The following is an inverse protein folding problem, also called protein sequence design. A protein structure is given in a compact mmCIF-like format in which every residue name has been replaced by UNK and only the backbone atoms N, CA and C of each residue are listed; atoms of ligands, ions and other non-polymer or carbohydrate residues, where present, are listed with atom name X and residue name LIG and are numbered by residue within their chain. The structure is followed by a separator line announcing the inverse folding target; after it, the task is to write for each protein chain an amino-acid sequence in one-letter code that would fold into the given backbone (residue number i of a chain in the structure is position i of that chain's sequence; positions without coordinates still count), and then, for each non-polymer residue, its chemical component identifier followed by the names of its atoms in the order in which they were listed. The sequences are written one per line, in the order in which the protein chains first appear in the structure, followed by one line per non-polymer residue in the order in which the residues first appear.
data_IF_433499242277
#
_entry.id   IF_433499242277
#
_cell.length_a   1.000
_cell.length_b   1.000
_cell.length_c   1.000
_cell.angle_alpha   90.00
_cell.angle_beta   90.00
_cell.angle_gamma   90.00
#
_symmetry.space_group_name_H-M   'P 1'
#
loop_
_entity.id
_entity.type
_entity.pdbx_description
1 polymer ?
#
# COMPACT_ATOMS: atom_id res chain seq x y z
N UNK A 1 -92.66 -13.79 -47.25
CA UNK A 1 -91.16 -13.60 -47.60
C UNK A 1 -90.43 -13.05 -46.44
N UNK A 2 -90.32 -11.54 -45.97
CA UNK A 2 -90.36 -10.96 -45.13
C UNK A 2 -89.33 -11.21 -43.84
N UNK A 3 -89.81 -11.81 -43.27
CA UNK A 3 -88.79 -11.87 -41.90
C UNK A 3 -87.95 -13.01 -42.03
N UNK A 4 -87.88 -13.89 -43.09
CA UNK A 4 -86.15 -14.75 -42.82
C UNK A 4 -85.40 -13.62 -43.69
N UNK A 5 -85.53 -12.36 -44.25
CA UNK A 5 -84.49 -11.54 -44.87
C UNK A 5 -84.11 -10.34 -44.17
N UNK A 6 -85.41 -10.28 -42.90
CA UNK A 6 -85.17 -9.35 -42.17
C UNK A 6 -83.76 -10.05 -41.03
N UNK A 7 -84.03 -10.98 -40.64
CA UNK A 7 -83.45 -11.94 -39.84
C UNK A 7 -81.92 -12.31 -40.11
N UNK A 8 -81.35 -12.38 -41.68
CA UNK A 8 -80.65 -11.95 -42.23
C UNK A 8 -79.63 -11.12 -42.14
N UNK A 9 -80.16 -9.87 -42.27
CA UNK A 9 -79.21 -9.02 -42.46
C UNK A 9 -79.14 -8.50 -40.71
N UNK A 10 -79.86 -8.72 -39.76
CA UNK A 10 -79.43 -8.50 -38.16
C UNK A 10 -78.48 -9.67 -38.15
N UNK A 11 -78.09 -10.51 -38.47
CA UNK A 11 -77.04 -12.03 -38.43
C UNK A 11 -75.69 -10.75 -38.90
N UNK A 12 -75.72 -9.96 -40.14
CA UNK A 12 -74.58 -9.43 -40.70
C UNK A 12 -74.11 -8.56 -40.44
N UNK A 13 -74.91 -7.76 -39.82
CA UNK A 13 -75.53 -6.27 -39.17
C UNK A 13 -74.45 -6.57 -37.73
N UNK A 14 -74.96 -8.18 -36.78
CA UNK A 14 -74.05 -8.50 -35.72
C UNK A 14 -72.81 -8.97 -35.84
N UNK A 15 -72.65 -9.81 -36.68
CA UNK A 15 -71.31 -10.06 -37.38
C UNK A 15 -70.33 -9.04 -37.65
N UNK A 16 -70.67 -8.11 -38.61
CA UNK A 16 -69.76 -6.85 -38.76
C UNK A 16 -69.52 -5.80 -36.84
N UNK A 17 -70.40 -6.29 -36.22
CA UNK A 17 -70.20 -4.87 -35.18
C UNK A 17 -69.11 -6.02 -34.28
N UNK A 18 -69.43 -7.36 -33.91
CA UNK A 18 -68.84 -8.19 -33.40
C UNK A 18 -66.85 -8.14 -34.09
N UNK A 19 -66.88 -8.18 -35.33
CA UNK A 19 -65.52 -8.13 -36.17
C UNK A 19 -64.67 -6.62 -36.11
N UNK A 20 -65.46 -5.38 -36.08
CA UNK A 20 -65.23 -4.47 -35.97
C UNK A 20 -64.79 -4.14 -34.25
N UNK A 21 -65.76 -4.65 -33.64
CA UNK A 21 -65.15 -4.74 -31.90
C UNK A 21 -63.44 -5.77 -31.46
N UNK A 22 -63.64 -6.45 -32.41
CA UNK A 22 -62.24 -7.53 -32.29
C UNK A 22 -60.85 -6.41 -32.67
N UNK A 23 -61.52 -6.19 -33.72
CA UNK A 23 -60.19 -4.97 -34.31
C UNK A 23 -59.48 -4.00 -33.48
N UNK A 24 -61.16 -3.25 -33.02
CA UNK A 24 -60.57 -2.57 -31.66
C UNK A 24 -59.74 -3.05 -30.04
N UNK A 25 -60.25 -4.23 -30.16
CA UNK A 25 -59.62 -4.87 -28.88
C UNK A 25 -58.01 -5.16 -29.11
N UNK A 26 -58.24 -5.90 -30.27
CA UNK A 26 -56.14 -5.99 -30.60
C UNK A 26 -55.44 -4.65 -31.25
N UNK A 27 -55.92 -3.85 -31.74
CA UNK A 27 -55.37 -2.53 -31.65
C UNK A 27 -55.05 -1.64 -30.40
N UNK A 28 -56.09 -1.88 -29.36
CA UNK A 28 -55.99 -1.42 -28.05
C UNK A 28 -54.76 -1.87 -27.72
N UNK A 29 -54.92 -3.41 -27.33
CA UNK A 29 -53.90 -4.19 -26.65
C UNK A 29 -52.46 -3.96 -27.47
N UNK A 30 -52.27 -4.01 -28.33
CA UNK A 30 -51.06 -3.68 -29.15
C UNK A 30 -50.58 -1.99 -28.92
N UNK A 31 -51.12 -1.11 -28.69
CA UNK A 31 -51.01 0.59 -28.32
C UNK A 31 -50.44 -0.01 -26.79
N UNK A 32 -51.10 -0.60 -26.11
CA UNK A 32 -50.70 -0.64 -24.64
C UNK A 32 -49.29 -1.04 -24.62
N UNK A 33 -49.51 -2.21 -24.84
CA UNK A 33 -47.92 -3.64 -25.29
C UNK A 33 -46.77 -2.10 -25.56
N UNK A 34 -46.99 -1.65 -26.48
CA UNK A 34 -45.93 -0.43 -27.57
C UNK A 34 -45.78 0.98 -26.30
N UNK A 35 -47.15 1.20 -25.56
CA UNK A 35 -46.77 2.23 -24.82
C UNK A 35 -45.78 2.08 -23.64
N UNK A 36 -45.94 0.67 -22.96
CA UNK A 36 -45.14 0.23 -22.24
C UNK A 36 -44.03 -0.17 -22.51
N UNK A 37 -43.73 -0.65 -23.89
CA UNK A 37 -42.03 -0.62 -24.10
C UNK A 37 -41.96 0.67 -24.39
N UNK A 38 -42.12 1.65 -24.87
CA UNK A 38 -41.79 2.92 -24.86
C UNK A 38 -41.26 3.74 -23.64
N UNK A 39 -42.44 3.83 -22.82
CA UNK A 39 -41.86 4.05 -21.37
C UNK A 39 -40.90 3.42 -20.97
N UNK A 40 -40.79 2.08 -21.02
CA UNK A 40 -39.34 0.99 -20.49
C UNK A 40 -38.02 1.71 -21.20
N UNK A 41 -38.25 1.93 -22.67
CA UNK A 41 -37.33 2.88 -23.51
C UNK A 41 -36.62 3.76 -22.95
N UNK A 42 -37.58 4.31 -22.73
CA UNK A 42 -37.38 6.13 -21.84
C UNK A 42 -36.33 5.89 -20.46
N UNK A 43 -37.22 5.37 -19.66
CA UNK A 43 -36.53 4.99 -18.26
C UNK A 43 -34.87 4.29 -18.79
N UNK A 44 -34.98 3.24 -19.17
CA UNK A 44 -33.68 2.82 -19.98
C UNK A 44 -32.55 4.09 -20.57
N UNK A 45 -33.13 4.66 -21.39
CA UNK A 45 -32.30 6.14 -21.97
C UNK A 45 -31.93 7.35 -20.78
N UNK A 46 -32.97 7.61 -19.62
CA UNK A 46 -32.74 8.18 -18.49
C UNK A 46 -31.47 7.30 -17.52
N UNK A 47 -31.69 6.47 -17.31
CA UNK A 47 -30.53 5.65 -16.59
C UNK A 47 -28.90 5.52 -17.30
N UNK A 48 -29.14 5.35 -18.24
CA UNK A 48 -28.20 5.22 -19.19
C UNK A 48 -27.18 6.33 -19.19
N UNK A 49 -28.12 7.67 -19.47
CA UNK A 49 -27.77 8.83 -18.91
C UNK A 49 -26.93 9.04 -17.94
N UNK A 50 -27.61 9.32 -17.11
CA UNK A 50 -27.42 9.61 -15.36
C UNK A 50 -25.67 8.60 -15.31
N UNK A 51 -26.21 7.40 -15.78
CA UNK A 51 -24.25 6.24 -15.35
C UNK A 51 -23.54 7.24 -16.41
N UNK A 52 -23.69 7.77 -17.53
CA UNK A 52 -22.57 7.99 -18.23
C UNK A 52 -22.40 9.45 -17.79
N UNK A 53 -23.14 10.14 -16.98
CA UNK A 53 -22.40 11.26 -16.23
C UNK A 53 -22.11 11.27 -15.02
N UNK A 54 -22.17 10.14 -14.29
CA UNK A 54 -21.52 9.51 -13.11
C UNK A 54 -20.00 9.62 -13.90
N UNK A 55 -19.86 8.36 -14.73
CA UNK A 55 -18.86 7.63 -15.36
C UNK A 55 -17.87 9.26 -15.91
N UNK A 56 -18.39 10.22 -16.59
CA UNK A 56 -17.96 11.30 -16.80
C UNK A 56 -17.30 12.33 -15.24
N UNK A 57 -17.78 12.21 -14.56
CA UNK A 57 -17.26 12.77 -13.35
C UNK A 57 -16.15 12.03 -12.80
N UNK A 58 -16.32 11.04 -12.80
CA UNK A 58 -15.10 9.89 -11.55
C UNK A 58 -14.22 9.83 -13.38
N UNK A 59 -14.28 9.75 -14.19
CA UNK A 59 -13.12 10.21 -15.08
C UNK A 59 -12.63 11.19 -14.87
N UNK A 60 -12.81 12.28 -14.48
CA UNK A 60 -12.85 13.86 -14.25
C UNK A 60 -11.75 13.94 -13.12
N UNK A 61 -12.17 13.61 -11.94
CA UNK A 61 -11.78 13.66 -10.63
C UNK A 61 -10.54 12.53 -10.65
N UNK A 62 -10.31 10.97 -11.71
CA UNK A 62 -9.09 10.38 -11.93
C UNK A 62 -8.10 11.22 -12.70
N UNK A 63 -8.33 12.05 -13.76
CA UNK A 63 -7.60 12.82 -14.23
C UNK A 63 -7.02 14.20 -13.26
N UNK A 64 -7.71 14.86 -12.70
CA UNK A 64 -7.41 15.81 -11.68
C UNK A 64 -6.46 15.13 -10.93
N UNK A 65 -6.85 13.56 -10.20
CA UNK A 65 -5.75 13.24 -8.88
C UNK A 65 -4.46 12.61 -10.07
N UNK A 66 -4.53 12.12 -11.21
CA UNK A 66 -3.45 11.84 -11.65
C UNK A 66 -2.27 12.57 -11.81
N UNK A 67 -2.81 14.20 -12.37
CA UNK A 67 -2.30 15.44 -12.47
C UNK A 67 -1.68 15.83 -10.72
N UNK A 68 -2.24 16.11 -9.81
CA UNK A 68 -1.85 16.33 -8.72
C UNK A 68 -0.81 14.95 -8.11
N UNK A 69 -0.42 13.25 -8.57
CA UNK A 69 -0.11 12.82 -7.89
C UNK A 69 1.65 12.54 -9.18
N UNK A 70 1.27 13.53 -10.11
CA UNK A 70 2.64 13.91 -11.16
C UNK A 70 3.06 15.08 -10.59
N UNK A 71 2.39 15.55 -10.06
CA UNK A 71 3.32 17.41 -9.73
C UNK A 71 3.99 16.65 -8.33
N UNK A 72 3.04 16.34 -7.25
CA UNK A 72 3.42 15.11 -5.62
C UNK A 72 5.14 14.54 -6.17
N UNK A 73 4.50 13.85 -7.21
CA UNK A 73 6.13 12.73 -7.74
C UNK A 73 7.21 14.11 -7.79
N UNK A 74 6.94 14.81 -8.99
CA UNK A 74 7.71 15.82 -9.21
C UNK A 74 8.81 16.15 -8.62
N UNK A 75 7.67 16.99 -7.89
CA UNK A 75 8.20 17.36 -6.41
C UNK A 75 9.06 16.42 -5.33
N UNK A 76 8.58 15.58 -5.19
CA UNK A 76 9.21 14.61 -4.11
C UNK A 76 10.95 13.85 -4.70
N UNK A 77 10.56 13.83 -6.22
CA UNK A 77 11.64 13.15 -7.25
C UNK A 77 13.05 14.41 -6.53
N UNK A 78 12.57 15.97 -6.82
CA UNK A 78 13.31 17.10 -6.49
C UNK A 78 14.10 17.07 -5.50
N UNK A 79 12.67 17.18 -4.30
CA UNK A 79 13.32 17.11 -2.72
C UNK A 79 14.53 15.67 -2.75
N UNK A 80 14.48 14.61 -3.21
CA UNK A 80 15.14 13.59 -3.00
C UNK A 80 16.69 13.79 -3.81
N UNK A 81 16.52 14.73 -4.63
CA UNK A 81 18.02 14.53 -5.59
C UNK A 81 18.19 15.97 -4.42
N UNK A 82 17.47 16.78 -4.14
CA UNK A 82 18.60 17.89 -3.46
C UNK A 82 18.84 17.22 -2.03
N UNK A 83 18.18 16.18 -1.75
CA UNK A 83 19.15 15.43 -0.01
C UNK A 83 20.05 14.35 -0.68
N UNK A 84 20.07 14.22 -2.08
CA UNK A 84 21.23 13.35 -2.45
C UNK A 84 22.35 14.15 -2.19
N UNK A 85 22.27 15.25 -2.63
CA UNK A 85 23.15 16.68 -3.29
C UNK A 85 23.38 16.76 -1.83
N UNK A 86 22.57 17.13 -1.03
CA UNK A 86 23.03 17.58 0.12
C UNK A 86 24.00 15.94 1.11
N UNK A 87 23.60 15.33 1.19
CA UNK A 87 24.47 13.88 1.82
C UNK A 87 25.61 14.16 1.32
N UNK A 88 26.05 14.10 -0.28
CA UNK A 88 27.22 14.33 -1.25
C UNK A 88 27.94 15.71 -0.50
N UNK A 89 27.54 16.28 -0.46
CA UNK A 89 28.42 17.83 0.27
C UNK A 89 28.62 17.24 2.19
N UNK A 90 28.11 16.74 2.37
CA UNK A 90 27.86 16.59 3.69
C UNK A 90 29.39 15.56 3.95
N UNK A 91 29.44 14.49 3.31
CA UNK A 91 30.36 13.24 3.50
C UNK A 91 31.84 13.66 2.80
N UNK A 92 31.64 14.59 2.05
CA UNK A 92 33.08 15.23 1.43
C UNK A 92 33.44 16.45 2.83
N UNK A 93 32.37 17.08 3.62
CA UNK A 93 33.04 18.00 4.36
C UNK A 93 33.31 17.11 5.66
N UNK A 94 33.15 15.98 5.81
CA UNK A 94 33.61 14.70 7.01
C UNK A 94 35.39 14.38 6.09
N UNK A 95 35.06 14.27 5.47
CA UNK A 95 36.54 13.79 4.97
C UNK A 95 37.37 15.26 4.57
N UNK A 96 37.09 15.93 4.63
CA UNK A 96 38.14 17.30 5.00
C UNK A 96 38.24 17.48 6.30
N UNK A 97 36.79 17.20 7.28
CA UNK A 97 37.47 17.76 8.88
C UNK A 97 37.96 16.57 9.17
N UNK A 98 38.19 14.98 8.49
CA UNK A 98 39.30 13.88 9.04
C UNK A 98 40.78 14.04 8.73
N UNK A 99 40.84 14.85 7.77
CA UNK A 99 41.86 15.35 6.98
C UNK A 99 42.95 16.51 8.34
N UNK A 100 42.14 17.67 8.68
CA UNK A 100 42.07 18.24 9.43
C UNK A 100 42.68 18.14 11.04
N UNK A 101 41.38 16.50 11.23
CA UNK A 101 42.13 15.92 12.81
C UNK A 101 43.64 15.28 12.93
N UNK A 102 43.67 14.81 11.35
CA UNK A 102 45.24 14.45 11.35
C UNK A 102 46.58 15.54 11.46
N UNK A 103 45.99 16.45 11.13
CA UNK A 103 47.64 17.45 11.62
C UNK A 103 47.42 17.89 12.74
N UNK A 104 46.93 17.97 13.73
CA UNK A 104 47.02 17.94 15.11
C UNK A 104 47.53 16.97 15.81
N UNK A 105 47.30 15.81 15.74
CA UNK A 105 48.38 15.23 16.48
C UNK A 105 50.10 14.38 16.75
N UNK A 106 50.05 15.47 15.30
CA UNK A 106 52.04 14.90 14.63
C UNK A 106 52.83 15.96 15.64
N UNK A 107 52.27 16.64 16.53
CA UNK A 107 53.01 17.43 17.66
C UNK A 107 53.47 17.05 18.76
N UNK A 108 53.20 16.22 18.94
CA UNK A 108 53.14 15.35 20.81
C UNK A 108 53.70 14.04 21.33
N UNK A 109 54.27 13.64 19.80
CA UNK A 109 55.11 12.06 20.05
C UNK A 109 56.16 12.39 20.30
N UNK A 110 57.27 13.46 20.47
CA UNK A 110 58.55 13.46 20.55
C UNK A 110 59.18 13.57 22.30
N UNK A 111 59.14 12.66 22.57
CA UNK A 111 60.46 12.23 23.68
C UNK A 111 60.09 10.92 24.40
N UNK A 112 60.85 10.17 24.52
CA UNK A 112 61.26 8.83 26.10
C UNK A 112 61.08 7.75 25.30
N UNK A 113 61.95 7.07 24.57
CA UNK A 113 62.31 5.73 25.39
C UNK A 113 63.70 6.10 25.34
N UNK A 114 64.31 4.77 26.38
CA UNK A 114 64.11 3.55 26.72
C UNK A 114 64.36 2.98 28.38
N UNK A 115 63.88 1.86 28.37
CA UNK A 115 64.49 0.72 29.05
C UNK A 115 63.82 -0.58 28.89
N UNK A 116 63.88 -1.10 28.44
CA UNK A 116 64.17 -2.81 28.53
C UNK A 116 62.87 -3.42 29.68
N UNK A 117 62.68 -4.61 28.79
CA UNK A 117 62.15 -6.13 29.16
C UNK A 117 61.19 -6.23 29.58
N UNK A 118 60.15 -6.91 28.92
CA UNK A 118 59.64 -8.14 28.90
C UNK A 118 58.77 -8.17 27.43
N UNK A 119 59.16 -9.71 26.61
CA UNK A 119 58.26 -10.15 25.70
C UNK A 119 57.85 -11.53 26.00
N UNK A 120 56.69 -11.84 25.03
CA UNK A 120 55.89 -11.02 23.87
C UNK A 120 54.53 -11.25 23.87
N UNK A 121 53.27 -10.51 23.45
CA UNK A 121 52.30 -11.67 22.32
C UNK A 121 51.01 -10.24 22.13
N UNK A 122 50.44 -10.38 21.09
CA UNK A 122 49.55 -10.03 20.92
C UNK A 122 48.40 -9.07 20.54
N UNK A 123 48.43 -7.93 20.30
CA UNK A 123 46.98 -7.44 19.54
C UNK A 123 45.61 -7.70 20.08
N UNK A 124 45.23 -6.62 20.45
CA UNK A 124 43.50 -5.97 20.11
C UNK A 124 42.86 -5.47 21.60
N UNK A 125 42.40 -4.33 22.06
CA UNK A 125 40.46 -4.56 22.79
C UNK A 125 40.83 -2.88 22.43
N UNK A 126 39.55 -2.29 21.99
CA UNK A 126 38.39 -2.25 21.42
C UNK A 126 37.26 -3.22 22.33
N UNK A 127 36.30 -2.96 22.31
CA UNK A 127 35.65 -3.19 22.98
C UNK A 127 35.33 -2.78 24.89
N UNK A 128 34.44 -1.62 25.16
CA UNK A 128 33.42 -1.67 26.44
C UNK A 128 32.07 -2.32 25.71
N UNK A 129 32.02 -3.20 25.38
CA UNK A 129 30.94 -4.59 26.12
C UNK A 129 29.82 -3.99 26.16
N UNK A 130 29.05 -4.20 24.94
CA UNK A 130 27.96 -5.02 25.78
C UNK A 130 27.42 -6.08 24.36
N UNK A 131 28.52 -7.47 24.89
CA UNK A 131 28.65 -8.56 25.21
C UNK A 131 27.49 -9.77 25.01
N UNK A 132 26.78 -9.77 23.98
CA UNK A 132 25.88 -11.35 24.17
C UNK A 132 25.30 -11.59 24.69
N UNK A 133 23.81 -12.02 24.29
CA UNK A 133 23.61 -13.27 23.81
C UNK A 133 23.82 -13.62 22.86
N UNK A 134 24.30 -15.29 22.00
CA UNK A 134 24.59 -15.46 20.76
C UNK A 134 23.16 -15.82 20.15
N UNK A 135 23.09 -15.61 18.99
CA UNK A 135 21.95 -16.41 17.76
C UNK A 135 20.99 -15.62 16.96
N UNK A 136 20.98 -14.27 17.37
CA UNK A 136 19.96 -13.18 16.91
C UNK A 136 20.73 -11.95 16.10
N UNK A 137 20.27 -11.81 14.79
CA UNK A 137 20.88 -10.73 14.08
C UNK A 137 19.72 -9.37 15.09
N UNK A 138 20.30 -8.60 15.06
CA UNK A 138 19.85 -7.00 15.49
C UNK A 138 19.62 -6.36 14.85
N UNK A 139 18.05 -5.57 14.33
CA UNK A 139 17.99 -4.30 13.21
C UNK A 139 16.93 -3.59 13.88
N UNK A 140 16.56 -2.52 13.55
CA UNK A 140 15.32 -1.16 13.57
C UNK A 140 14.60 -1.54 12.83
N UNK A 141 13.14 -0.92 13.04
CA UNK A 141 12.19 -0.13 12.46
C UNK A 141 12.11 1.29 12.11
N UNK A 142 11.98 1.16 10.30
CA UNK A 142 12.35 2.24 10.09
C UNK A 142 10.63 3.08 9.71
N UNK A 143 9.98 2.14 9.58
CA UNK A 143 8.32 2.83 9.34
C UNK A 143 7.43 1.65 9.59
N UNK A 144 6.52 2.25 9.99
CA UNK A 144 4.97 1.36 10.60
C UNK A 144 3.86 1.87 9.73
N UNK A 145 3.35 0.85 9.28
CA UNK A 145 1.85 0.92 8.31
C UNK A 145 0.87 0.69 9.68
N UNK A 146 -0.20 1.57 10.57
CA UNK A 146 -0.53 1.09 11.16
C UNK A 146 -2.24 0.87 11.28
N UNK A 147 -2.51 0.99 9.65
CA UNK A 147 -3.41 0.80 9.20
C UNK A 147 -3.53 -0.69 8.29
N UNK A 148 -2.46 -1.12 7.86
CA UNK A 148 -1.71 -2.62 7.49
C UNK A 148 -1.45 -3.47 8.61
N UNK A 149 -1.00 -2.86 9.77
CA UNK A 149 0.07 -3.70 10.43
C UNK A 149 1.11 -4.47 10.19
N UNK A 150 1.70 -3.25 9.31
CA UNK A 150 3.03 -4.38 8.85
C UNK A 150 4.05 -2.99 8.91
N UNK A 151 5.49 -3.16 9.05
CA UNK A 151 6.19 -2.44 9.91
C UNK A 151 7.63 -3.07 8.58
N UNK A 152 8.49 -1.69 8.19
CA UNK A 152 9.68 -1.97 7.37
C UNK A 152 10.85 -1.93 8.06
N UNK A 153 11.46 -2.91 8.00
CA UNK A 153 13.13 -3.00 8.65
C UNK A 153 14.15 -2.84 7.66
N UNK A 154 15.40 -2.17 8.77
CA UNK A 154 16.78 -2.40 8.00
C UNK A 154 17.79 -3.51 8.17
N UNK A 155 16.94 -4.43 7.80
CA UNK A 155 17.61 -5.72 7.93
C UNK A 155 17.01 -6.38 6.39
N UNK A 156 17.63 -7.01 5.41
CA UNK A 156 17.13 -7.92 4.12
C UNK A 156 17.90 -9.05 4.15
N UNK A 157 18.15 -9.02 2.89
CA UNK A 157 18.29 -10.48 2.23
C UNK A 157 20.31 -10.48 2.21
N UNK A 158 20.74 -9.56 2.41
CA UNK A 158 22.38 -9.26 2.76
C UNK A 158 22.64 -9.32 3.88
N UNK A 159 21.83 -9.34 4.66
CA UNK A 159 22.14 -9.55 6.02
C UNK A 159 21.15 -11.13 7.03
N UNK A 160 20.56 -11.63 5.85
CA UNK A 160 20.40 -13.27 5.88
C UNK A 160 18.65 -13.02 6.57
N UNK A 161 18.00 -11.91 6.56
CA UNK A 161 16.86 -12.72 6.70
C UNK A 161 15.99 -13.03 5.57
N UNK A 162 15.55 -13.89 6.61
CA UNK A 162 14.59 -14.87 5.47
C UNK A 162 12.96 -14.87 5.37
N UNK A 163 12.07 -14.71 4.11
CA UNK A 163 11.00 -14.63 4.02
C UNK A 163 10.12 -15.53 5.04
N UNK A 164 9.27 -15.62 5.63
CA UNK A 164 8.32 -16.17 6.69
C UNK A 164 8.66 -16.24 8.20
N UNK A 165 10.26 -15.84 8.36
CA UNK A 165 10.44 -15.48 9.61
C UNK A 165 10.15 -15.05 10.35
N UNK A 166 9.96 -15.38 11.79
CA UNK A 166 9.52 -14.82 12.87
C UNK A 166 10.37 -13.83 13.62
N UNK A 167 10.03 -12.67 14.13
CA UNK A 167 11.54 -11.73 14.32
C UNK A 167 10.10 -10.86 15.99
N UNK A 168 11.36 -11.21 16.97
CA UNK A 168 10.92 -10.39 18.60
C UNK A 168 11.03 -8.52 18.35
N UNK A 169 10.38 -7.53 17.91
CA UNK A 169 9.78 -6.65 18.54
C UNK A 169 10.51 -6.06 19.89
N UNK A 170 11.11 -5.11 20.32
CA UNK A 170 11.50 -4.23 21.43
C UNK A 170 11.50 -3.20 21.70
N UNK A 171 11.88 -2.60 22.74
CA UNK A 171 12.14 -1.38 23.10
C UNK A 171 12.52 -1.12 24.40
N UNK A 172 14.13 -1.05 24.00
CA UNK A 172 14.93 -0.98 25.19
C UNK A 172 15.23 -2.53 25.61
N UNK A 173 14.98 -2.78 26.73
CA UNK A 173 14.42 -4.11 27.48
C UNK A 173 13.19 -4.33 27.55
N UNK A 174 11.99 -3.93 26.94
CA UNK A 174 11.31 -4.50 26.87
C UNK A 174 10.45 -5.13 25.43
N UNK A 175 9.94 -6.62 25.94
CA UNK A 175 9.09 -7.05 24.61
C UNK A 175 8.32 -6.44 24.27
N UNK A 176 7.65 -6.27 22.75
CA UNK A 176 6.51 -5.36 22.38
C UNK A 176 5.84 -6.36 21.87
N UNK A 177 6.00 -7.27 21.01
CA UNK A 177 5.24 -8.23 20.48
C UNK A 177 5.97 -9.02 19.01
N UNK A 178 5.70 -9.71 18.37
CA UNK A 178 6.12 -10.55 17.28
C UNK A 178 5.51 -10.16 15.83
N UNK A 179 6.07 -9.78 15.07
CA UNK A 179 6.45 -9.91 13.49
C UNK A 179 6.54 -10.92 12.56
N UNK A 180 6.00 -11.21 11.59
CA UNK A 180 6.01 -11.86 10.48
C UNK A 180 6.66 -11.35 9.27
N UNK A 181 7.81 -11.82 8.73
CA UNK A 181 8.81 -11.05 7.44
C UNK A 181 7.24 -11.86 6.20
N UNK A 182 7.13 -10.80 5.64
CA UNK A 182 6.12 -11.34 4.39
C UNK A 182 6.91 -10.79 3.72
N UNK A 183 7.68 -9.74 2.82
CA UNK A 183 9.41 -9.81 1.96
C UNK A 183 10.35 -9.29 2.21
N UNK A 184 11.23 -9.89 1.51
CA UNK A 184 12.39 -9.19 1.51
C UNK A 184 13.74 -9.05 0.75
N UNK A 185 13.81 -7.55 0.57
CA UNK A 185 14.66 -6.57 -0.23
C UNK A 185 15.79 -7.30 -0.17
N UNK A 186 17.12 -6.27 -0.82
CA UNK A 186 18.29 -6.26 -0.46
C UNK A 186 18.72 -5.90 0.53
N UNK A 187 18.77 -4.56 0.91
CA UNK A 187 18.70 -3.83 2.06
C UNK A 187 17.69 -4.05 3.19
N UNK A 188 16.45 -4.03 3.22
CA UNK A 188 15.25 -3.84 4.12
C UNK A 188 14.20 -5.07 3.82
N UNK A 189 13.11 -5.29 4.95
CA UNK A 189 12.54 -6.16 4.80
C UNK A 189 10.75 -5.60 5.25
N UNK A 190 10.22 -6.34 4.97
CA UNK A 190 8.40 -6.20 5.59
C UNK A 190 7.86 -6.98 6.26
N UNK A 191 7.85 -6.85 7.26
CA UNK A 191 7.05 -8.16 8.15
C UNK A 191 5.60 -7.56 8.68
N UNK A 192 4.45 -7.91 8.52
CA UNK A 192 3.48 -8.09 9.63
C UNK A 192 3.08 -8.54 10.82
N UNK A 193 2.63 -7.38 11.69
CA UNK A 193 2.57 -7.35 12.93
C UNK A 193 2.03 -8.53 13.24
N UNK A 194 2.33 -9.57 14.13
CA UNK A 194 0.92 -10.73 15.19
C UNK A 194 0.81 -9.89 15.90
N UNK A 195 -0.65 -9.01 15.54
CA UNK A 195 -1.71 -8.39 16.66
C UNK A 195 -1.67 -9.54 17.79
N UNK A 196 -1.93 -10.84 17.87
CA UNK A 196 -2.42 -11.48 18.94
C UNK A 196 -1.06 -11.41 20.18
N UNK A 197 0.44 -10.87 19.51
CA UNK A 197 1.72 -10.64 20.35
C UNK A 197 2.02 -9.38 21.22
N UNK A 198 1.09 -8.42 20.70
CA UNK A 198 0.97 -7.09 20.92
C UNK A 198 0.34 -6.75 22.28
N UNK A 199 0.84 -6.37 23.37
CA UNK A 199 -0.02 -6.24 24.66
C UNK A 199 -1.43 -4.92 24.22
N UNK A 200 -2.22 -5.13 24.53
CA UNK A 200 -3.24 -3.39 24.44
C UNK A 200 -2.82 -2.25 25.16
N UNK A 201 -2.96 -1.48 24.19
CA UNK A 201 -2.39 -0.04 24.37
C UNK A 201 -0.72 0.18 24.07
N UNK A 202 0.04 -0.76 23.40
CA UNK A 202 1.36 -0.89 23.64
C UNK A 202 1.12 -0.31 21.34
N UNK A 203 2.12 0.47 21.43
CA UNK A 203 2.15 0.83 19.95
C UNK A 203 3.42 0.86 19.57
N UNK A 204 3.35 0.23 18.36
CA UNK A 204 5.20 0.08 17.35
C UNK A 204 5.10 1.11 16.87
N UNK A 205 6.18 1.81 17.08
CA UNK A 205 7.23 2.76 16.24
C UNK A 205 8.66 2.55 15.58
N UNK A 206 8.68 3.58 14.70
CA UNK A 206 9.79 3.64 14.20
C UNK A 206 10.76 3.89 14.92
N UNK A 207 12.04 3.38 14.47
CA UNK A 207 13.29 3.42 15.90
C UNK A 207 13.62 2.33 17.00
N UNK A 208 11.70 1.25 17.12
CA UNK A 208 12.05 0.08 18.04
C UNK A 208 12.92 -0.23 17.13
N UNK A 209 13.66 -1.60 18.01
CA UNK A 209 14.98 -2.42 17.71
C UNK A 209 13.79 -3.99 17.38
N UNK A 210 14.48 -4.72 16.77
CA UNK A 210 14.09 -6.09 16.54
C UNK A 210 15.02 -6.85 16.56
N UNK A 211 14.75 -8.01 16.95
CA UNK A 211 15.33 -9.74 17.12
C UNK A 211 15.32 -10.35 16.21
N UNK A 212 16.43 -10.99 15.19
CA UNK A 212 15.81 -11.76 14.24
C UNK A 212 16.58 -13.07 14.88
N UNK A 213 15.96 -14.63 14.91
CA UNK A 213 17.10 -15.50 15.73
C UNK A 213 17.64 -16.74 14.78
N UNK A 214 17.47 -15.91 13.23
CA UNK A 214 17.12 -17.49 11.92
C UNK A 214 16.10 -18.10 11.99
N UNK A 215 16.04 -19.10 10.73
CA UNK A 215 14.78 -20.24 10.58
C UNK A 215 14.97 -21.04 11.84
N UNK A 216 14.21 -20.21 12.87
CA UNK A 216 13.97 -21.93 13.68
C UNK A 216 14.10 -23.25 12.95
N UNK A 217 15.10 -23.85 13.90
CA UNK A 217 15.46 -25.21 13.75
C UNK A 217 14.63 -26.47 13.98
#
# INVERSE_FOLDING_TARGET
MSKKLISLTIIFMLGAACLSAWNLYQSKAVLTTKNNTINAQQQLLDTLTKELQSAKQELTLALTNQEKNKTELAETKAAQEKAANDLLALQKQLADKQSEQSTKETDLQGSHQPDQKNVPSSSDNESTLSKTIPGGLEGKILAVNETYHFVVINLGEHHGMIKGSEITLKRGSQILGEAKVTSVEPLTSVADLVMKSIPKGITIQSGDSILYQGPGK
#
